data_IF_370382579924
#
_entry.id   IF_370382579924
#
_cell.length_a   1.000
_cell.length_b   1.000
_cell.length_c   1.000
_cell.angle_alpha   90.00
_cell.angle_beta   90.00
_cell.angle_gamma   90.00
#
_symmetry.space_group_name_H-M   'P 1'
#
loop_
_entity.id
_entity.type
_entity.pdbx_description
1 polymer ?
#
# COMPACT_ATOMS: atom_id res chain seq x y z
N UNK A 1 -0.27 -5.78 -24.64
CA UNK A 1 0.18 -6.87 -23.10
C UNK A 1 -0.54 -5.71 -21.88
N UNK A 2 -0.89 -6.22 -21.22
CA UNK A 2 -0.99 -5.88 -19.76
C UNK A 2 -0.66 -6.20 -18.47
N UNK A 3 0.42 -5.81 -18.33
CA UNK A 3 1.69 -6.20 -17.02
C UNK A 3 1.50 -5.55 -15.91
N UNK A 4 1.65 -6.24 -14.88
CA UNK A 4 1.15 -5.95 -13.40
C UNK A 4 2.92 -6.64 -12.93
N UNK A 5 3.50 -5.54 -11.83
CA UNK A 5 4.86 -6.02 -11.71
C UNK A 5 4.70 -5.86 -10.12
N UNK A 6 5.12 -7.53 -9.85
CA UNK A 6 4.98 -7.23 -8.17
C UNK A 6 6.58 -7.00 -7.38
N UNK A 7 7.08 -6.20 -7.17
CA UNK A 7 8.14 -5.86 -6.54
C UNK A 7 8.91 -6.75 -5.98
N UNK A 8 8.36 -7.75 -5.26
CA UNK A 8 8.43 -9.18 -3.99
C UNK A 8 8.83 -8.65 -2.96
N UNK A 9 8.79 -9.14 -2.05
CA UNK A 9 9.02 -9.03 -0.58
C UNK A 9 9.77 -10.43 0.16
N UNK A 10 11.30 -9.56 0.45
CA UNK A 10 12.42 -10.86 0.56
C UNK A 10 12.70 -11.24 1.97
N UNK A 11 12.29 -10.13 3.00
CA UNK A 11 12.60 -9.86 4.61
C UNK A 11 12.15 -9.13 5.71
N UNK A 12 12.23 -9.51 6.73
CA UNK A 12 11.15 -9.02 7.83
C UNK A 12 10.83 -6.82 7.34
N UNK A 13 12.55 -6.28 7.45
CA UNK A 13 12.51 -4.91 7.49
C UNK A 13 11.89 -4.44 6.16
N UNK A 14 11.63 -5.50 4.79
CA UNK A 14 11.67 -5.02 4.00
C UNK A 14 10.59 -4.11 3.02
N UNK A 15 9.24 -3.82 3.87
CA UNK A 15 8.22 -2.98 3.37
C UNK A 15 8.77 -1.42 2.89
N UNK A 16 9.99 -1.31 3.83
CA UNK A 16 10.67 -0.20 3.09
C UNK A 16 11.72 -0.15 2.06
N UNK A 17 12.44 -1.05 1.60
CA UNK A 17 13.12 -1.00 0.20
C UNK A 17 12.24 -1.63 -0.78
N UNK A 18 11.39 -2.30 -0.77
CA UNK A 18 10.09 -3.04 -1.71
C UNK A 18 9.41 -1.39 -2.27
N UNK A 19 9.13 -0.73 -1.39
CA UNK A 19 8.74 0.87 -1.48
C UNK A 19 9.24 1.51 -2.57
N UNK A 20 10.35 1.15 -2.07
CA UNK A 20 11.41 1.98 -2.89
C UNK A 20 11.49 1.65 -4.25
N UNK A 21 11.92 0.36 -4.49
CA UNK A 21 11.83 -0.39 -5.82
C UNK A 21 10.40 0.07 -7.19
N UNK A 22 9.17 0.17 -6.56
CA UNK A 22 8.34 0.23 -6.55
C UNK A 22 8.41 1.50 -7.17
N UNK A 23 8.23 2.76 -6.35
CA UNK A 23 8.77 4.26 -6.52
C UNK A 23 9.66 3.92 -8.18
N UNK A 24 10.95 3.53 -8.32
CA UNK A 24 12.27 3.39 -9.21
C UNK A 24 11.40 2.91 -10.80
N UNK A 25 10.46 2.04 -9.97
CA UNK A 25 9.73 1.23 -11.45
C UNK A 25 8.83 2.04 -11.93
N UNK A 26 7.91 2.42 -11.34
CA UNK A 26 7.16 3.55 -11.95
C UNK A 26 8.08 4.98 -12.63
N UNK A 27 9.29 5.54 -11.55
CA UNK A 27 9.97 6.25 -12.72
C UNK A 27 10.56 6.17 -13.78
N UNK A 28 11.41 5.20 -13.58
CA UNK A 28 11.85 4.30 -15.04
C UNK A 28 11.26 3.76 -16.35
N UNK A 29 9.97 3.42 -15.72
CA UNK A 29 9.18 2.78 -16.45
C UNK A 29 7.85 2.84 -17.20
N UNK A 30 7.33 3.68 -15.69
CA UNK A 30 5.60 3.75 -16.24
C UNK A 30 4.96 2.67 -16.01
N UNK A 31 5.22 1.66 -15.28
CA UNK A 31 4.44 0.26 -15.67
C UNK A 31 3.15 0.25 -14.07
N UNK A 32 2.99 -0.43 -13.89
CA UNK A 32 1.80 -0.47 -12.82
C UNK A 32 2.83 -1.37 -12.36
N UNK A 33 2.44 -1.29 -10.64
CA UNK A 33 3.28 -1.88 -9.86
C UNK A 33 2.67 -2.14 -8.38
N UNK A 34 3.32 -3.26 -7.35
CA UNK A 34 2.53 -3.29 -6.15
C UNK A 34 3.50 -4.64 -5.44
N UNK A 35 3.20 -4.64 -4.50
CA UNK A 35 3.73 -5.88 -3.52
C UNK A 35 2.64 -7.20 -2.35
N UNK A 36 3.06 -7.45 -2.05
CA UNK A 36 2.46 -7.81 -0.61
C UNK A 36 3.01 -7.79 0.69
N UNK A 37 3.45 -6.06 1.07
CA UNK A 37 3.93 -6.03 2.02
C UNK A 37 3.84 -6.33 3.39
N UNK A 38 2.83 -7.34 3.76
CA UNK A 38 1.83 -7.74 4.61
C UNK A 38 2.55 -9.17 4.82
N UNK A 39 3.53 -9.70 4.09
CA UNK A 39 4.47 -11.02 3.87
C UNK A 39 5.58 -10.86 4.86
N UNK A 40 6.11 -9.27 5.35
CA UNK A 40 6.74 -8.97 5.97
C UNK A 40 6.65 -9.15 7.72
N UNK A 41 5.41 -8.69 8.04
CA UNK A 41 4.42 -9.10 9.25
C UNK A 41 4.15 -10.40 9.35
N UNK A 42 3.80 -10.96 8.28
CA UNK A 42 3.40 -12.55 8.64
C UNK A 42 4.59 -13.20 8.76
N UNK A 43 5.87 -12.66 8.69
CA UNK A 43 6.86 -13.68 8.87
C UNK A 43 7.64 -13.02 10.08
N UNK A 44 7.30 -12.05 10.50
CA UNK A 44 8.16 -11.53 11.72
C UNK A 44 7.71 -12.67 12.93
N UNK A 45 8.99 -12.95 13.25
CA UNK A 45 8.92 -14.33 14.47
C UNK A 45 8.15 -14.20 16.06
N UNK A 46 8.25 -12.59 16.36
CA UNK A 46 7.52 -12.76 17.58
C UNK A 46 6.33 -12.31 17.15
N UNK A 47 5.63 -12.46 15.78
CA UNK A 47 4.30 -11.79 15.82
C UNK A 47 3.37 -12.52 16.59
N UNK A 48 3.10 -13.66 17.15
CA UNK A 48 2.73 -14.57 17.81
C UNK A 48 2.27 -13.72 19.60
N UNK A 49 3.52 -12.79 19.63
CA UNK A 49 3.64 -11.77 21.00
C UNK A 49 3.02 -10.89 21.10
N UNK A 50 2.41 -10.19 19.61
CA UNK A 50 1.86 -8.83 18.85
C UNK A 50 0.44 -9.42 19.71
N UNK A 51 -0.31 -8.20 20.44
CA UNK A 51 -1.62 -8.23 20.85
C UNK A 51 -2.73 -8.46 18.91
N UNK A 52 -3.42 -8.63 19.14
CA UNK A 52 -4.21 -8.21 17.71
C UNK A 52 -4.41 -7.12 16.89
N UNK A 53 -4.47 -5.67 17.83
CA UNK A 53 -4.19 -4.64 17.82
C UNK A 53 -3.03 -4.17 17.12
N UNK A 54 -2.15 -5.07 17.98
CA UNK A 54 -0.29 -4.39 17.28
C UNK A 54 -0.49 -5.10 15.91
N UNK A 55 -0.82 -6.45 15.88
CA UNK A 55 -0.35 -6.97 14.44
C UNK A 55 -1.30 -6.14 13.28
N UNK A 56 -2.47 -5.77 14.05
CA UNK A 56 -3.28 -4.66 12.67
C UNK A 56 -2.66 -3.32 12.11
N UNK A 57 -2.30 -2.91 13.09
CA UNK A 57 -1.52 -1.72 13.09
C UNK A 57 -0.08 -1.91 12.30
N UNK A 58 0.68 -2.84 12.61
CA UNK A 58 2.28 -3.17 12.12
C UNK A 58 1.19 -3.68 10.37
N UNK A 59 0.40 -4.60 10.30
CA UNK A 59 0.01 -4.52 8.65
C UNK A 59 -0.43 -3.16 8.28
N UNK A 60 -1.10 -2.26 8.63
CA UNK A 60 -1.67 -1.34 7.82
C UNK A 60 -0.26 -0.32 8.04
N UNK A 61 1.24 -0.48 8.97
CA UNK A 61 1.94 0.43 8.42
C UNK A 61 2.48 0.08 7.24
N UNK A 62 2.97 -1.66 7.01
CA UNK A 62 3.42 -2.00 5.81
C UNK A 62 2.69 -1.78 4.33
N UNK A 63 1.47 -2.10 4.74
CA UNK A 63 0.90 -1.67 3.47
C UNK A 63 0.43 -0.28 2.49
N UNK A 64 0.61 0.84 4.13
CA UNK A 64 0.50 1.93 3.43
C UNK A 64 1.68 2.52 3.23
N UNK A 65 3.27 2.57 3.30
CA UNK A 65 3.95 2.63 2.72
C UNK A 65 4.51 2.60 1.22
N UNK A 66 3.92 1.49 0.79
CA UNK A 66 3.97 1.15 -0.86
C UNK A 66 3.11 2.13 -1.49
N UNK A 67 1.97 2.56 -1.02
CA UNK A 67 0.85 3.18 -1.76
C UNK A 67 1.42 4.55 -1.48
N UNK A 68 2.34 5.16 -0.95
CA UNK A 68 3.11 6.49 -0.51
C UNK A 68 3.98 6.37 -1.39
N UNK A 69 4.62 5.23 -1.83
CA UNK A 69 5.38 5.00 -3.07
C UNK A 69 5.41 5.41 -4.39
N UNK A 70 3.34 4.96 -4.62
CA UNK A 70 3.02 5.36 -5.66
C UNK A 70 2.56 3.87 -6.25
N UNK A 71 2.36 2.92 -5.30
CA UNK A 71 1.87 1.77 -5.72
C UNK A 71 0.74 1.52 -6.40
N UNK A 72 -0.15 0.56 -7.43
CA UNK A 72 -1.13 0.82 -7.99
C UNK A 72 -1.97 -0.23 -7.74
N UNK A 73 -1.40 -1.73 -6.57
CA UNK A 73 -1.92 -2.54 -5.97
C UNK A 73 -1.20 -2.85 -4.79
N UNK A 74 -1.96 -3.39 -3.94
CA UNK A 74 -1.61 -3.88 -2.56
C UNK A 74 -2.05 -5.83 -2.46
N UNK A 75 -1.16 -6.43 -2.26
CA UNK A 75 -1.59 -7.46 -1.73
C UNK A 75 -1.74 -7.83 -0.19
N UNK A 76 -3.00 -7.52 0.26
CA UNK A 76 -2.75 -6.66 1.97
C UNK A 76 -3.06 -7.42 3.15
N UNK A 77 -3.25 -8.97 2.97
CA UNK A 77 -2.91 -10.15 3.73
C UNK A 77 -4.32 -10.82 3.70
N UNK A 78 -4.49 -11.93 4.91
CA UNK A 78 -5.24 -12.81 5.21
C UNK A 78 -6.73 -11.72 4.78
N UNK A 79 -7.94 -12.36 4.48
CA UNK A 79 -9.08 -12.21 3.75
C UNK A 79 -10.16 -11.34 4.99
N UNK A 80 -9.54 -12.23 5.65
CA UNK A 80 -10.51 -11.62 7.22
C UNK A 80 -10.11 -10.58 7.62
N UNK A 81 -8.75 -9.71 7.44
CA UNK A 81 -8.55 -8.95 7.64
C UNK A 81 -8.77 -7.72 6.42
N UNK A 82 -9.86 -7.68 5.73
CA UNK A 82 -10.39 -6.94 4.81
C UNK A 82 -11.15 -5.32 4.84
N UNK A 83 -12.01 -5.80 5.56
CA UNK A 83 -12.49 -4.55 6.70
C UNK A 83 -11.63 -3.42 6.97
N UNK A 84 -10.10 -4.00 7.60
CA UNK A 84 -9.40 -2.66 8.30
C UNK A 84 -8.22 -2.39 6.88
N UNK A 85 -8.08 -3.30 6.16
CA UNK A 85 -7.26 -3.33 4.34
C UNK A 85 -7.74 -1.92 3.76
N UNK A 86 -8.57 -2.14 3.58
CA UNK A 86 -9.71 -1.53 2.63
C UNK A 86 -10.12 0.23 3.74
N UNK A 87 -10.17 0.20 4.58
CA UNK A 87 -10.15 1.30 5.36
C UNK A 87 -8.33 2.18 5.62
N UNK A 88 -7.59 1.11 5.36
CA UNK A 88 -6.34 1.80 5.93
C UNK A 88 -5.64 1.98 4.52
N UNK A 89 -6.18 1.48 3.39
CA UNK A 89 -5.38 1.88 2.60
C UNK A 89 -5.94 2.64 1.71
N UNK A 90 -7.33 2.60 1.30
CA UNK A 90 -8.68 3.91 0.94
C UNK A 90 -7.90 4.82 1.62
N UNK A 91 -7.56 5.32 2.99
CA UNK A 91 -7.49 6.37 3.70
C UNK A 91 -5.93 6.67 3.19
N UNK A 92 -5.05 5.81 2.85
CA UNK A 92 -3.63 6.54 2.26
C UNK A 92 -3.63 7.01 0.80
N UNK A 93 -4.62 6.18 -0.15
CA UNK A 93 -4.41 6.93 -1.28
C UNK A 93 -5.16 8.22 -1.40
N UNK A 94 -6.47 8.06 -0.67
CA UNK A 94 -6.62 9.50 -0.48
C UNK A 94 -5.96 10.75 -0.14
N UNK A 95 -5.22 10.59 0.57
CA UNK A 95 -4.16 11.23 1.03
C UNK A 95 -2.95 11.55 -0.14
N UNK A 96 -2.60 10.67 -0.58
CA UNK A 96 -1.50 10.60 -2.20
C UNK A 96 -2.40 11.33 -3.15
N UNK A 97 -3.77 10.99 -3.55
CA UNK A 97 -4.03 11.98 -4.32
C UNK A 97 -4.60 13.22 -4.13
N UNK A 98 -4.77 13.46 -2.88
CA UNK A 98 -4.67 15.10 -1.83
C UNK A 98 -3.21 15.70 -2.61
N UNK A 99 -2.40 15.05 -2.25
CA UNK A 99 -0.97 15.84 -2.33
C UNK A 99 -1.00 15.57 -3.91
N UNK A 100 -1.53 14.50 -5.09
CA UNK A 100 -1.34 14.96 -6.10
C UNK A 100 -2.04 16.08 -7.16
N UNK A 101 -3.33 16.20 -6.46
CA UNK A 101 -4.03 17.37 -6.97
C UNK A 101 -3.17 18.68 -6.29
N UNK A 102 -3.05 18.98 -5.28
CA UNK A 102 -2.21 20.25 -5.07
C UNK A 102 -0.82 20.30 -5.86
N UNK A 103 0.41 19.23 -5.71
CA UNK A 103 1.38 19.43 -6.81
C UNK A 103 1.59 19.43 -8.31
N UNK A 104 0.72 18.45 -8.37
CA UNK A 104 0.94 17.53 -10.11
C UNK A 104 -0.31 18.36 -10.72
N UNK A 105 -1.60 18.97 -9.98
CA UNK A 105 -2.60 19.31 -10.46
C UNK A 105 -3.65 18.02 -11.52
N UNK A 106 -2.88 16.49 -10.70
CA UNK A 106 -3.77 15.77 -11.47
C UNK A 106 -4.67 15.44 -10.17
N UNK A 107 -6.21 14.87 -10.75
CA UNK A 107 -7.61 14.20 -10.19
C UNK A 107 -7.42 12.67 -10.07
N UNK A 108 -8.24 11.93 -9.33
CA UNK A 108 -9.03 10.97 -9.53
C UNK A 108 -9.82 11.08 -10.75
N UNK A 109 -10.19 10.52 -11.70
CA UNK A 109 -10.96 10.57 -12.69
C UNK A 109 -12.43 9.82 -12.41
N UNK A 110 -12.11 8.87 -11.47
CA UNK A 110 -13.61 8.62 -10.72
C UNK A 110 -13.96 8.92 -9.64
N UNK A 111 -15.47 9.00 -9.52
CA UNK A 111 -16.24 9.65 -8.55
C UNK A 111 -16.38 8.78 -7.25
N UNK A 112 -16.30 7.26 -7.55
CA UNK A 112 -16.15 6.26 -6.67
C UNK A 112 -14.60 6.51 -5.64
N UNK A 113 -13.36 7.35 -6.01
CA UNK A 113 -11.99 7.19 -5.39
C UNK A 113 -12.44 7.75 -3.69
N UNK A 114 -11.15 7.14 -3.28
CA UNK A 114 -11.54 7.14 -1.68
C UNK A 114 -11.43 8.74 -0.94
N UNK A 115 -10.74 9.71 -1.83
CA UNK A 115 -10.44 10.86 -1.72
C UNK A 115 -12.28 11.71 -1.35
N UNK A 116 -13.00 11.34 -2.05
CA UNK A 116 -14.63 11.97 -2.19
C UNK A 116 -15.70 10.77 -1.41
N UNK A 117 -15.01 10.18 -0.82
CA UNK A 117 -15.96 9.22 0.15
C UNK A 117 -15.78 8.81 1.83
N UNK A 118 -14.13 9.10 1.97
CA UNK A 118 -13.76 8.86 3.28
C UNK A 118 -14.14 10.04 3.81
N UNK A 119 -14.05 11.04 3.87
CA UNK A 119 -13.98 12.51 4.70
C UNK A 119 -15.33 12.52 4.14
N UNK A 120 -16.49 12.10 4.52
CA UNK A 120 -17.91 12.71 4.04
C UNK A 120 -18.84 12.11 5.37
#
# INVERSE_FOLDING_TARGET
ENMLVDAAVLDLPDPGPVSKAIYLIKEKYGLPCGAGTHNAVARWNDRRKLERDEYLLACSVANVFPIFAGANFILYGPIEHAKSAYFHCGLADAYVAYTAAQELRVRPQDKGHPLFKIFK
#
